data_IF_588573199361
#
_entry.id   IF_588573199361
#
_cell.length_a   1.000
_cell.length_b   1.000
_cell.length_c   1.000
_cell.angle_alpha   90.00
_cell.angle_beta   90.00
_cell.angle_gamma   90.00
#
_symmetry.space_group_name_H-M   'P 1'
#
loop_
_entity.id
_entity.type
_entity.pdbx_description
1 polymer ?
#
# COMPACT_ATOMS: atom_id res chain seq x y z
N UNK A 1 29.11 8.39 -25.30
CA UNK A 1 28.23 9.60 -24.83
C UNK A 1 28.19 9.62 -23.18
N UNK A 2 28.61 10.53 -22.46
CA UNK A 2 28.54 10.51 -21.06
C UNK A 2 27.80 12.30 -21.27
N UNK A 3 26.56 12.01 -20.65
CA UNK A 3 25.03 13.37 -20.37
C UNK A 3 26.54 14.15 -18.82
N UNK A 4 26.68 15.28 -18.83
CA UNK A 4 26.68 16.08 -17.54
C UNK A 4 25.35 15.76 -17.03
N UNK A 5 25.66 15.77 -15.64
CA UNK A 5 24.43 16.56 -14.97
C UNK A 5 25.22 17.44 -13.95
N UNK A 6 24.81 18.70 -14.56
CA UNK A 6 24.81 19.84 -13.73
C UNK A 6 24.48 19.84 -12.26
N UNK A 7 25.46 19.89 -11.40
CA UNK A 7 25.49 20.05 -10.02
C UNK A 7 25.22 21.65 -9.81
N UNK A 8 24.09 22.29 -9.23
CA UNK A 8 24.53 23.75 -9.11
C UNK A 8 24.61 24.09 -7.45
N UNK A 9 25.47 25.32 -6.99
CA UNK A 9 25.62 26.29 -6.19
C UNK A 9 25.65 25.95 -4.61
N UNK A 10 25.88 26.70 -4.02
CA UNK A 10 26.68 27.03 -2.27
C UNK A 10 26.35 28.87 -1.75
N UNK A 11 25.62 28.49 -0.90
CA UNK A 11 26.21 30.22 0.04
C UNK A 11 26.71 29.84 1.28
N UNK A 12 27.90 30.59 2.00
CA UNK A 12 28.42 30.55 2.95
C UNK A 12 27.51 31.20 4.71
N UNK A 13 28.14 30.96 5.33
CA UNK A 13 27.58 31.92 6.76
C UNK A 13 27.64 32.87 7.10
N UNK A 14 26.62 33.12 7.62
CA UNK A 14 26.76 34.88 8.43
C UNK A 14 25.16 35.16 8.80
N UNK A 15 25.19 34.95 9.88
CA UNK A 15 23.79 35.56 10.86
C UNK A 15 22.16 35.11 10.42
N UNK A 16 21.73 34.63 11.62
CA UNK A 16 20.29 34.04 11.53
C UNK A 16 19.61 35.41 10.93
N UNK A 17 18.75 34.79 9.89
CA UNK A 17 17.19 35.42 10.53
C UNK A 17 15.75 34.05 10.34
N UNK A 18 15.32 34.46 10.70
CA UNK A 18 13.66 33.31 11.50
C UNK A 18 13.14 33.58 9.63
N UNK A 19 12.10 32.16 9.64
CA UNK A 19 11.16 31.62 8.35
C UNK A 19 11.76 32.09 6.77
N UNK A 20 12.57 30.85 6.56
CA UNK A 20 12.27 30.78 4.71
C UNK A 20 13.03 29.27 5.10
N UNK A 21 12.12 28.82 3.91
CA UNK A 21 12.37 27.02 3.49
C UNK A 21 13.63 27.20 2.50
N UNK A 22 14.43 26.35 3.13
CA UNK A 22 15.42 25.90 2.33
C UNK A 22 15.78 23.92 3.03
N UNK A 23 15.56 23.59 1.26
CA UNK A 23 15.95 22.26 1.71
C UNK A 23 17.21 21.62 0.65
N UNK A 24 18.52 21.84 0.88
CA UNK A 24 19.54 20.95 0.30
C UNK A 24 20.78 21.61 0.82
N UNK A 25 21.13 21.01 1.69
CA UNK A 25 22.84 21.24 2.54
C UNK A 25 23.34 19.98 1.89
N UNK A 26 24.57 20.28 1.40
CA UNK A 26 25.71 19.54 1.22
C UNK A 26 27.18 19.96 1.40
N UNK A 27 27.99 20.20 2.25
CA UNK A 27 29.29 20.30 2.35
C UNK A 27 30.06 19.31 3.04
N UNK A 28 30.46 18.57 2.14
CA UNK A 28 32.21 17.97 3.01
C UNK A 28 33.14 17.76 2.19
N UNK A 29 34.44 17.82 2.40
CA UNK A 29 35.61 18.07 1.13
C UNK A 29 35.34 17.29 -0.07
N UNK A 30 36.67 17.15 -1.18
CA UNK A 30 36.49 16.36 -2.18
C UNK A 30 36.39 14.67 -1.67
N UNK A 31 36.02 14.00 -0.67
CA UNK A 31 35.05 13.06 -0.65
C UNK A 31 34.28 12.79 -2.01
N UNK A 32 33.58 11.44 -2.16
CA UNK A 32 32.76 11.50 -3.24
C UNK A 32 31.57 11.87 -2.51
N UNK A 33 30.94 12.63 -3.02
CA UNK A 33 29.49 13.01 -1.99
C UNK A 33 28.34 12.12 -2.21
N UNK A 34 28.01 11.51 -0.99
CA UNK A 34 27.39 10.63 -0.84
C UNK A 34 25.84 10.69 -0.88
N UNK A 35 25.54 10.37 -2.28
CA UNK A 35 24.08 9.92 -2.63
C UNK A 35 22.83 9.25 -1.62
N UNK A 36 22.19 10.36 -1.17
CA UNK A 36 21.32 10.00 -0.33
C UNK A 36 19.77 10.26 -0.76
N UNK A 37 18.89 9.15 -0.73
CA UNK A 37 17.57 9.42 -1.06
C UNK A 37 16.69 9.66 0.57
N UNK A 38 15.61 11.24 0.29
CA UNK A 38 15.56 11.80 1.53
C UNK A 38 13.52 11.72 1.64
N UNK A 39 12.86 10.65 2.88
CA UNK A 39 11.78 11.35 2.59
C UNK A 39 11.25 12.57 3.50
N UNK A 40 10.80 13.34 3.02
CA UNK A 40 10.36 14.80 3.75
C UNK A 40 8.99 15.10 4.15
N UNK A 41 8.27 14.13 3.68
CA UNK A 41 6.86 14.39 4.28
C UNK A 41 6.32 12.78 4.04
N UNK A 42 5.34 12.83 5.13
CA UNK A 42 4.48 11.83 4.86
C UNK A 42 2.81 11.63 4.80
N UNK A 43 2.30 11.13 4.00
CA UNK A 43 0.48 11.52 3.68
C UNK A 43 0.23 9.73 4.56
N UNK A 44 -0.84 10.07 4.86
CA UNK A 44 -1.72 8.94 5.22
C UNK A 44 -1.54 8.12 6.66
N UNK A 45 -2.39 6.88 6.34
CA UNK A 45 -1.65 6.05 7.37
C UNK A 45 -0.75 5.00 7.05
N UNK A 46 -0.55 4.20 8.06
CA UNK A 46 0.56 2.78 7.82
C UNK A 46 0.43 1.94 6.30
N UNK A 47 -0.73 2.05 5.50
CA UNK A 47 -0.61 1.47 4.68
C UNK A 47 0.20 2.34 3.50
N UNK A 48 -0.24 3.94 3.70
CA UNK A 48 0.29 4.33 2.53
C UNK A 48 1.99 4.91 3.06
N UNK A 49 2.83 4.93 4.19
CA UNK A 49 4.02 4.95 4.49
C UNK A 49 4.90 3.82 4.27
N UNK A 50 3.94 2.76 4.07
CA UNK A 50 4.22 1.40 3.19
C UNK A 50 4.88 1.91 2.07
N UNK A 51 4.08 2.26 0.90
CA UNK A 51 3.97 2.87 -0.09
C UNK A 51 4.90 3.96 -0.67
N UNK A 52 4.96 4.90 0.42
CA UNK A 52 5.94 5.70 0.55
C UNK A 52 7.64 5.58 0.84
N UNK A 53 7.71 4.59 1.55
CA UNK A 53 8.83 3.84 1.73
C UNK A 53 9.34 3.23 0.16
N UNK A 54 8.24 1.94 -0.41
CA UNK A 54 8.59 1.67 -1.29
C UNK A 54 9.41 2.04 -2.40
N UNK A 55 8.44 3.53 -3.11
CA UNK A 55 8.55 4.41 -3.73
C UNK A 55 10.18 5.07 -3.78
N UNK A 56 10.57 5.04 -2.51
CA UNK A 56 11.71 6.01 -1.83
C UNK A 56 12.94 4.80 -2.76
N UNK A 57 12.57 3.66 -1.80
CA UNK A 57 13.77 2.57 -2.30
C UNK A 57 14.01 3.02 -3.87
N UNK A 58 12.75 2.38 -4.20
CA UNK A 58 13.13 1.97 -5.56
C UNK A 58 13.91 3.54 -6.30
N UNK A 59 13.41 4.27 -6.02
CA UNK A 59 14.30 5.62 -6.53
C UNK A 59 15.50 6.07 -6.46
N UNK A 60 15.79 5.44 -4.79
CA UNK A 60 17.08 5.39 -4.59
C UNK A 60 17.89 4.22 -5.37
N UNK A 61 17.27 3.07 -5.94
CA UNK A 61 17.86 2.31 -6.25
C UNK A 61 18.06 2.40 -7.91
N UNK A 62 17.38 3.84 -8.46
CA UNK A 62 17.46 3.96 -9.72
C UNK A 62 18.44 5.06 -9.86
N UNK A 63 18.85 5.89 -8.79
CA UNK A 63 19.92 6.70 -8.97
C UNK A 63 21.11 6.23 -8.20
N UNK A 64 21.36 4.65 -7.84
CA UNK A 64 22.32 4.14 -7.35
C UNK A 64 22.76 4.86 -5.40
N UNK A 65 21.61 5.42 -5.61
CA UNK A 65 22.01 5.90 -3.74
C UNK A 65 22.16 4.36 -2.59
N UNK A 66 22.78 4.58 -1.68
CA UNK A 66 22.99 3.27 -0.95
C UNK A 66 22.11 3.05 -0.13
N UNK A 67 21.18 4.35 0.47
CA UNK A 67 20.79 4.78 1.61
C UNK A 67 19.31 5.56 1.44
N UNK A 68 18.19 5.16 2.46
CA UNK A 68 16.67 6.72 2.42
C UNK A 68 17.21 7.12 3.55
N UNK A 69 17.38 8.04 3.88
CA UNK A 69 16.84 8.70 5.17
C UNK A 69 15.50 9.05 5.12
N UNK A 70 15.12 8.46 5.89
CA UNK A 70 13.75 8.04 6.50
C UNK A 70 13.28 8.88 8.07
N UNK A 71 12.78 10.10 7.24
CA UNK A 71 12.61 11.17 8.74
C UNK A 71 11.23 10.47 9.39
N UNK A 72 11.75 10.94 10.55
CA UNK A 72 11.21 10.17 11.99
C UNK A 72 9.66 10.84 11.46
N UNK A 73 8.59 9.51 10.91
CA UNK A 73 7.27 9.14 10.54
C UNK A 73 6.24 9.79 12.18
N UNK A 74 7.33 9.35 13.39
CA UNK A 74 6.97 9.61 15.13
C UNK A 74 6.76 10.89 14.89
N UNK A 75 7.12 12.03 14.05
CA UNK A 75 7.06 13.39 14.70
C UNK A 75 6.05 14.39 13.33
N UNK A 76 6.02 13.50 12.17
CA UNK A 76 5.34 13.73 10.92
C UNK A 76 4.12 13.59 10.25
N UNK A 77 4.03 12.02 10.32
CA UNK A 77 2.87 11.49 9.86
C UNK A 77 1.81 11.32 10.61
N UNK A 78 0.23 11.56 10.14
CA UNK A 78 -0.61 11.31 10.73
C UNK A 78 -0.99 9.69 11.65
N UNK A 79 -0.58 9.20 11.89
CA UNK A 79 -0.43 8.39 12.76
C UNK A 79 0.84 7.49 12.74
N UNK A 80 1.63 8.10 13.90
CA UNK A 80 2.72 8.00 13.91
C UNK A 80 3.05 6.58 15.17
N UNK A 81 1.98 6.70 15.96
CA UNK A 81 1.65 5.01 16.65
C UNK A 81 1.77 4.37 15.78
N UNK A 82 0.82 3.67 15.19
CA UNK A 82 0.34 3.02 13.94
C UNK A 82 2.09 2.53 13.22
N UNK A 83 2.58 3.62 12.52
CA UNK A 83 3.67 3.48 12.14
C UNK A 83 5.25 2.29 13.14
N UNK A 84 5.19 2.90 14.45
CA UNK A 84 5.61 2.59 15.23
C UNK A 84 5.67 0.84 15.89
N UNK A 85 4.12 0.90 15.92
CA UNK A 85 3.62 -0.34 16.13
C UNK A 85 4.29 -1.76 14.98
N UNK A 86 4.36 -1.10 14.05
CA UNK A 86 4.51 -1.91 12.66
C UNK A 86 5.74 -2.35 11.78
N UNK A 87 6.78 -0.90 12.45
CA UNK A 87 7.56 -0.91 11.64
C UNK A 87 9.00 -0.04 13.03
N UNK A 88 10.54 -0.90 12.80
CA UNK A 88 11.36 -0.71 13.76
C UNK A 88 12.18 0.40 13.12
N UNK A 89 10.77 1.75 13.08
CA UNK A 89 11.83 3.21 12.64
C UNK A 89 12.42 3.63 13.78
N UNK A 90 13.44 4.44 13.81
CA UNK A 90 14.01 4.86 15.13
C UNK A 90 12.88 6.82 14.88
N UNK A 91 12.83 7.08 15.94
CA UNK A 91 12.39 8.66 15.95
C UNK A 91 13.21 9.83 15.35
N UNK A 92 13.87 9.89 14.96
CA UNK A 92 15.23 10.61 14.26
C UNK A 92 15.33 10.19 12.65
N UNK A 93 16.30 10.42 11.92
CA UNK A 93 16.72 10.40 10.45
C UNK A 93 17.75 8.77 10.87
N UNK A 94 16.68 7.79 10.30
CA UNK A 94 17.27 6.46 10.71
C UNK A 94 17.49 6.16 8.64
N UNK A 95 18.84 6.51 8.71
CA UNK A 95 19.48 5.84 7.58
C UNK A 95 19.50 4.17 7.04
N UNK A 96 18.26 4.11 6.36
CA UNK A 96 17.94 2.72 5.90
C UNK A 96 18.85 2.55 4.86
N UNK A 97 19.72 1.31 4.63
CA UNK A 97 20.66 0.60 3.83
C UNK A 97 19.63 0.14 2.32
N UNK A 98 20.05 0.31 1.27
CA UNK A 98 19.12 0.12 0.12
C UNK A 98 19.67 -1.28 -0.17
N UNK A 99 19.26 -2.09 -0.13
CA UNK A 99 19.59 -3.80 -0.88
C UNK A 99 18.96 -4.02 -2.03
N UNK A 100 19.55 -3.79 -3.52
CA UNK A 100 19.41 -4.12 -4.50
C UNK A 100 19.45 -5.41 -4.90
N UNK A 101 19.19 -6.47 -3.71
CA UNK A 101 19.28 -7.89 -4.44
C UNK A 101 17.75 -8.16 -4.98
N UNK A 102 18.11 -9.28 -5.99
CA UNK A 102 17.11 -9.68 -7.15
C UNK A 102 16.68 -8.44 -7.95
N UNK A 103 16.67 -7.34 -7.94
CA UNK A 103 16.28 -6.39 -8.30
C UNK A 103 17.48 -5.76 -9.46
N UNK A 104 17.08 -6.20 -11.23
CA UNK A 104 17.92 -5.81 -12.07
C UNK A 104 17.29 -4.06 -12.23
N UNK A 105 17.89 -2.69 -12.30
CA UNK A 105 17.26 -2.19 -13.24
C UNK A 105 16.99 -1.73 -14.47
N UNK A 106 15.61 -2.04 -14.56
CA UNK A 106 15.80 -1.79 -16.25
C UNK A 106 15.34 -0.55 -17.18
N UNK A 107 15.88 -0.32 -18.39
CA UNK A 107 15.98 0.42 -19.38
C UNK A 107 14.37 1.28 -19.09
N UNK A 108 13.90 0.83 -18.46
CA UNK A 108 11.94 1.34 -18.75
C UNK A 108 11.88 2.82 -17.63
N UNK A 109 12.63 2.49 -16.54
CA UNK A 109 12.42 3.02 -15.46
C UNK A 109 12.54 4.16 -15.48
N UNK A 110 11.87 4.79 -15.38
CA UNK A 110 12.12 6.83 -15.29
C UNK A 110 11.42 7.11 -13.84
N UNK A 111 12.28 7.81 -13.32
CA UNK A 111 11.88 8.23 -12.04
C UNK A 111 11.94 10.53 -12.36
N UNK A 112 11.18 11.05 -11.13
CA UNK A 112 11.32 12.49 -11.32
C UNK A 112 12.57 12.94 -11.19
N UNK A 113 13.11 13.72 -12.40
CA UNK A 113 14.37 14.37 -12.25
C UNK A 113 14.87 14.65 -11.08
N UNK A 114 14.03 16.01 -10.74
CA UNK A 114 13.94 16.46 -9.12
C UNK A 114 12.81 16.26 -8.93
N UNK A 115 13.14 16.21 -7.88
CA UNK A 115 12.33 16.10 -6.08
C UNK A 115 11.86 17.22 -5.70
N UNK A 116 10.23 17.51 -5.53
CA UNK A 116 10.18 18.84 -4.78
C UNK A 116 10.38 18.30 -3.25
N UNK A 117 11.14 20.00 -2.66
CA UNK A 117 11.71 19.89 -1.08
C UNK A 117 11.06 19.53 -0.79
N UNK A 118 9.56 19.03 -0.33
CA UNK A 118 8.17 18.92 0.46
C UNK A 118 7.60 18.24 -0.37
N UNK A 119 8.27 17.24 -1.33
CA UNK A 119 7.62 16.08 -2.40
C UNK A 119 7.53 14.84 -1.43
N UNK A 120 6.31 14.36 -1.76
CA UNK A 120 5.90 13.10 -0.43
C UNK A 120 6.00 12.20 -1.70
N UNK A 121 6.60 11.41 -1.62
CA UNK A 121 6.87 10.05 -1.96
C UNK A 121 5.63 9.06 -2.66
N UNK A 122 4.08 9.53 -1.88
CA UNK A 122 3.27 9.17 -2.16
C UNK A 122 2.70 9.54 -3.89
N UNK A 123 3.39 10.51 -4.18
CA UNK A 123 2.78 10.91 -5.64
C UNK A 123 4.33 10.92 -6.59
N UNK A 124 5.14 10.58 -6.05
CA UNK A 124 6.80 10.88 -6.58
C UNK A 124 7.05 9.12 -6.54
N UNK A 125 6.75 8.83 -8.05
CA UNK A 125 7.00 7.64 -8.23
C UNK A 125 8.10 7.01 -9.68
N UNK A 126 8.46 5.77 -9.99
CA UNK A 126 9.54 5.66 -11.35
C UNK A 126 8.29 5.15 -12.24
N UNK A 127 8.01 5.48 -13.02
CA UNK A 127 7.40 4.84 -13.91
C UNK A 127 7.93 3.28 -14.80
N UNK A 128 7.27 2.71 -14.83
CA UNK A 128 7.75 2.00 -15.97
C UNK A 128 8.13 0.64 -14.89
N UNK A 129 8.47 0.78 -13.36
CA UNK A 129 8.59 -0.11 -12.74
C UNK A 129 7.33 -1.08 -12.65
N UNK A 130 7.22 -2.36 -12.51
CA UNK A 130 6.28 -3.32 -12.03
C UNK A 130 5.89 -3.60 -10.98
N UNK A 131 4.77 -4.38 -10.29
CA UNK A 131 4.30 -4.24 -9.42
C UNK A 131 5.65 -5.74 -8.47
N UNK A 132 5.80 -7.06 -9.59
CA UNK A 132 7.14 -7.11 -8.62
C UNK A 132 8.32 -6.46 -8.82
N UNK A 133 8.52 -5.72 -8.73
CA UNK A 133 9.84 -4.60 -8.34
C UNK A 133 9.77 -4.63 -7.23
N UNK A 134 8.13 -3.71 -7.24
CA UNK A 134 8.40 -3.14 -5.79
C UNK A 134 7.31 -3.94 -4.65
N UNK A 135 7.15 -5.61 -5.10
CA UNK A 135 7.20 -6.34 -4.10
C UNK A 135 8.95 -6.87 -4.08
N UNK A 136 9.84 -7.06 -4.70
CA UNK A 136 11.17 -7.19 -4.22
C UNK A 136 11.73 -6.12 -3.35
N UNK A 137 11.29 -4.86 -3.55
CA UNK A 137 11.53 -3.54 -3.36
C UNK A 137 11.40 -3.48 -1.81
N UNK A 138 10.29 -3.90 -1.41
CA UNK A 138 9.47 -3.93 0.11
C UNK A 138 9.71 -5.14 0.79
N UNK A 139 9.92 -6.39 0.10
CA UNK A 139 10.82 -7.84 0.55
C UNK A 139 12.20 -7.62 1.40
N UNK A 140 12.85 -6.95 0.04
CA UNK A 140 14.20 -6.89 0.95
C UNK A 140 14.74 -5.48 1.53
N UNK A 141 13.77 -4.70 1.13
CA UNK A 141 13.79 -3.21 2.59
C UNK A 141 13.27 -2.94 3.53
N UNK A 142 11.96 -3.42 3.51
CA UNK A 142 10.43 -2.62 4.29
C UNK A 142 10.50 -4.39 5.67
N UNK A 143 10.45 -5.24 4.83
CA UNK A 143 10.04 -6.49 5.38
C UNK A 143 10.94 -6.39 6.75
N UNK A 144 12.35 -6.66 6.51
CA UNK A 144 13.12 -6.12 7.81
C UNK A 144 12.85 -5.74 8.53
N UNK A 145 12.84 -4.33 8.44
CA UNK A 145 11.64 -3.25 9.71
C UNK A 145 10.99 -3.61 10.09
N UNK A 146 10.22 -4.70 9.51
CA UNK A 146 8.57 -4.99 10.37
C UNK A 146 8.74 -5.46 11.93
N UNK A 147 7.99 -4.90 12.87
CA UNK A 147 8.12 -5.29 14.54
C UNK A 147 8.78 -6.95 14.81
N UNK A 148 9.35 -7.19 15.58
CA UNK A 148 9.71 -8.45 15.70
C UNK A 148 8.17 -9.24 15.93
N UNK A 149 7.56 -8.86 16.54
CA UNK A 149 6.36 -9.01 16.80
C UNK A 149 5.73 -9.85 15.26
N UNK A 150 5.70 -8.77 14.33
CA UNK A 150 5.13 -8.68 13.29
C UNK A 150 5.36 -9.88 12.42
N UNK A 151 6.84 -9.59 12.22
CA UNK A 151 7.84 -10.84 11.24
C UNK A 151 7.60 -12.44 12.01
N UNK A 152 7.66 -12.12 13.66
CA UNK A 152 7.09 -13.59 13.99
C UNK A 152 5.18 -14.25 13.89
N UNK A 153 5.01 -13.52 13.52
CA UNK A 153 3.62 -14.03 13.30
C UNK A 153 3.36 -14.41 11.45
N UNK A 154 4.13 -13.64 10.96
CA UNK A 154 3.71 -13.38 9.60
C UNK A 154 5.11 -14.52 9.07
N UNK A 155 5.50 -15.34 10.05
CA UNK A 155 6.54 -16.34 9.67
C UNK A 155 6.18 -17.65 10.60
N UNK A 156 5.61 -17.96 11.15
CA UNK A 156 5.18 -18.56 12.34
C UNK A 156 4.47 -20.02 11.02
N UNK A 157 4.96 -20.78 11.12
CA UNK A 157 4.51 -21.99 10.47
C UNK A 157 3.72 -22.58 10.93
N UNK A 158 3.38 -22.79 12.71
CA UNK A 158 2.84 -24.03 13.74
C UNK A 158 1.64 -23.60 12.88
N UNK A 159 1.19 -22.55 12.64
CA UNK A 159 -0.59 -22.63 12.54
C UNK A 159 -0.96 -23.22 11.33
N UNK A 160 -1.90 -23.85 11.38
CA UNK A 160 -2.58 -25.38 10.12
C UNK A 160 -2.74 -24.16 8.84
N UNK A 161 -1.87 -24.32 7.49
CA UNK A 161 -2.06 -23.46 7.05
C UNK A 161 -3.24 -23.72 5.95
N UNK A 162 -4.65 -23.24 5.95
CA UNK A 162 -5.83 -23.11 5.55
C UNK A 162 -5.61 -23.13 3.96
N UNK A 163 -5.26 -23.86 3.35
CA UNK A 163 -5.65 -23.43 1.84
C UNK A 163 -7.11 -23.38 1.32
N UNK A 164 -8.38 -23.78 2.14
CA UNK A 164 -9.56 -23.16 1.62
C UNK A 164 -10.21 -22.38 2.32
N UNK A 165 -9.45 -21.51 3.31
CA UNK A 165 -9.76 -19.85 3.99
C UNK A 165 -9.63 -19.05 2.97
N UNK A 166 -10.78 -18.14 2.49
CA UNK A 166 -10.38 -16.85 1.49
C UNK A 166 -10.83 -15.91 2.87
N UNK A 167 -9.59 -14.82 2.74
CA UNK A 167 -9.17 -13.90 3.78
C UNK A 167 -9.89 -12.51 3.02
N UNK A 168 -10.61 -11.89 3.40
CA UNK A 168 -11.06 -10.34 2.96
C UNK A 168 -10.82 -9.13 3.57
N UNK A 169 -10.15 -8.38 3.21
CA UNK A 169 -10.12 -6.94 3.88
C UNK A 169 -11.05 -6.42 3.36
N UNK A 170 -11.93 -6.08 4.19
CA UNK A 170 -13.05 -5.00 4.05
C UNK A 170 -12.40 -3.65 4.54
N UNK A 171 -12.78 -2.55 3.73
CA UNK A 171 -12.12 -1.00 4.39
C UNK A 171 -13.78 -0.39 4.97
N UNK A 172 -13.39 -0.40 6.05
CA UNK A 172 -14.86 0.47 6.76
C UNK A 172 -14.39 2.01 7.57
N UNK A 173 -14.64 2.31 8.37
CA UNK A 173 -14.20 3.74 9.08
C UNK A 173 -14.45 4.77 8.38
N UNK A 174 -13.64 5.65 7.81
CA UNK A 174 -13.31 6.99 7.21
C UNK A 174 -13.78 6.88 5.61
N UNK A 175 -14.19 5.96 5.20
CA UNK A 175 -14.44 6.05 3.89
C UNK A 175 -16.65 6.35 3.92
N UNK A 176 -16.54 5.40 4.45
CA UNK A 176 -18.02 5.83 5.08
C UNK A 176 -18.60 7.16 5.84
N UNK A 177 -17.52 7.56 6.07
CA UNK A 177 -18.07 8.84 6.85
C UNK A 177 -18.84 10.00 6.03
N UNK A 178 -19.73 10.52 6.27
CA UNK A 178 -20.33 11.61 5.33
C UNK A 178 -19.66 13.03 5.27
N UNK A 179 -19.12 12.88 6.26
CA UNK A 179 -18.30 14.25 6.80
C UNK A 179 -16.93 14.02 6.29
N UNK A 180 -16.13 12.84 5.30
CA UNK A 180 -14.94 12.48 5.19
C UNK A 180 -15.06 12.98 3.19
N UNK A 181 -14.53 14.64 3.27
CA UNK A 181 -14.28 14.64 1.72
C UNK A 181 -13.55 14.01 0.71
N UNK A 182 -14.55 13.20 -0.21
CA UNK A 182 -14.00 11.95 -1.02
C UNK A 182 -14.17 10.54 -0.25
N UNK A 183 -14.95 10.73 0.55
CA UNK A 183 -15.29 9.20 1.30
C UNK A 183 -16.45 8.42 -0.16
N UNK A 184 -17.21 9.12 -0.80
CA UNK A 184 -18.28 8.52 -1.88
C UNK A 184 -17.33 8.07 -2.83
N UNK A 185 -15.99 8.69 -2.98
CA UNK A 185 -14.91 8.24 -4.09
C UNK A 185 -14.38 6.61 -3.40
N UNK A 186 -14.10 6.87 -2.40
CA UNK A 186 -13.30 5.62 -1.90
C UNK A 186 -14.40 4.78 -2.21
N UNK A 187 -15.61 4.85 -1.05
CA UNK A 187 -17.03 3.96 -1.28
C UNK A 187 -16.79 3.24 -2.34
N UNK A 188 -17.01 4.07 -3.49
CA UNK A 188 -17.14 3.70 -4.53
C UNK A 188 -16.49 2.38 -5.08
N UNK A 189 -15.11 2.52 -5.02
CA UNK A 189 -13.63 1.67 -5.05
C UNK A 189 -13.81 0.41 -4.11
N UNK A 190 -14.79 0.46 -3.09
CA UNK A 190 -14.67 -0.76 -2.84
C UNK A 190 -15.72 -2.40 -3.76
N UNK A 191 -15.18 -3.46 -3.16
CA UNK A 191 -15.28 -4.35 -3.92
C UNK A 191 -17.07 -4.35 -3.62
N UNK A 192 -17.90 -4.37 -5.18
CA UNK A 192 -19.35 -5.21 -5.11
C UNK A 192 -19.53 -6.83 -4.43
N UNK A 193 -20.91 -6.47 -3.74
CA UNK A 193 -21.39 -7.68 -3.53
C UNK A 193 -21.35 -9.00 -3.64
N UNK A 194 -21.47 -8.54 -5.39
CA UNK A 194 -21.75 -9.53 -6.15
C UNK A 194 -20.32 -10.36 -7.04
N UNK A 195 -19.59 -9.14 -6.49
CA UNK A 195 -18.02 -9.93 -6.61
C UNK A 195 -17.35 -11.02 -5.74
N UNK A 196 -17.65 -11.00 -4.70
CA UNK A 196 -17.04 -11.50 -3.65
C UNK A 196 -18.26 -12.93 -3.48
N UNK A 197 -19.12 -12.76 -3.79
CA UNK A 197 -20.55 -13.88 -4.30
C UNK A 197 -19.69 -14.63 -5.18
N UNK A 198 -19.46 -14.44 -6.53
CA UNK A 198 -18.65 -14.85 -7.87
C UNK A 198 -17.34 -15.76 -7.45
N UNK A 199 -16.39 -14.98 -6.87
CA UNK A 199 -15.09 -15.20 -5.92
C UNK A 199 -15.27 -16.62 -4.97
N UNK A 200 -15.91 -16.39 -4.37
CA UNK A 200 -17.27 -17.79 -2.99
C UNK A 200 -17.27 -18.85 -3.79
N UNK A 201 -18.01 -18.89 -5.07
CA UNK A 201 -18.72 -19.88 -5.69
C UNK A 201 -17.58 -20.20 -6.69
N UNK A 202 -17.22 -19.56 -7.63
CA UNK A 202 -16.24 -19.88 -8.67
C UNK A 202 -14.73 -20.61 -8.15
N UNK A 203 -14.57 -20.51 -7.05
CA UNK A 203 -13.31 -21.04 -6.28
C UNK A 203 -13.81 -22.25 -4.84
N UNK A 204 -14.81 -22.11 -4.92
CA UNK A 204 -14.99 -23.17 -4.04
C UNK A 204 -15.05 -23.00 -2.21
N UNK A 205 -14.85 -21.79 -2.20
CA UNK A 205 -14.46 -21.55 -0.41
C UNK A 205 -15.96 -21.68 0.18
N UNK A 206 -15.37 -22.49 1.55
CA UNK A 206 -16.37 -22.55 2.72
C UNK A 206 -15.89 -21.52 3.46
N UNK A 207 -15.05 -21.75 3.81
CA UNK A 207 -14.50 -20.52 5.01
C UNK A 207 -14.01 -19.18 4.81
N UNK A 208 -14.87 -18.20 5.62
CA UNK A 208 -14.23 -16.91 5.42
C UNK A 208 -13.66 -16.43 6.76
N UNK A 209 -12.49 -15.15 6.18
CA UNK A 209 -12.06 -14.65 7.19
C UNK A 209 -11.99 -12.81 7.10
N UNK A 210 -13.46 -12.24 7.14
CA UNK A 210 -13.35 -10.59 7.08
C UNK A 210 -12.29 -10.27 8.07
N UNK A 211 -11.31 -9.54 7.81
CA UNK A 211 -10.38 -8.15 8.60
C UNK A 211 -11.13 -7.21 8.20
N UNK A 212 -11.31 -6.23 8.94
CA UNK A 212 -12.00 -4.87 9.06
C UNK A 212 -11.82 -4.19 10.08
N UNK A 213 -12.09 -2.90 10.26
CA UNK A 213 -11.50 -1.70 11.11
C UNK A 213 -13.24 -1.66 11.68
N UNK A 214 -12.93 -1.78 13.86
CA UNK A 214 -13.18 -1.94 14.76
C UNK A 214 -14.67 -0.79 14.91
N UNK A 215 -14.47 -0.15 14.03
CA UNK A 215 -15.76 1.23 13.97
C UNK A 215 -17.51 0.47 13.74
N UNK A 216 -17.94 -0.11 14.83
CA UNK A 216 -19.18 -0.81 14.65
C UNK A 216 -20.47 0.62 14.57
N UNK A 217 -19.59 1.66 14.02
CA UNK A 217 -20.94 2.98 13.99
C UNK A 217 -20.70 3.29 12.20
N UNK A 218 -19.98 2.61 11.31
CA UNK A 218 -19.73 2.88 10.23
C UNK A 218 -19.83 1.32 9.37
N UNK A 219 -20.53 0.52 9.14
CA UNK A 219 -20.87 -0.81 8.90
C UNK A 219 -20.40 -0.63 7.49
N UNK A 220 -19.36 -1.25 7.24
CA UNK A 220 -19.31 -1.34 4.73
C UNK A 220 -20.66 -2.27 4.85
N UNK A 221 -21.13 -1.84 3.84
CA UNK A 221 -22.28 -2.73 2.75
C UNK A 221 -21.36 -4.16 2.28
N UNK A 222 -20.04 -3.85 2.19
CA UNK A 222 -19.53 -5.28 1.85
C UNK A 222 -19.55 -6.15 2.70
N UNK A 223 -19.46 -6.10 4.09
CA UNK A 223 -19.74 -6.64 5.33
C UNK A 223 -21.21 -7.09 5.09
N UNK A 224 -22.34 -6.46 5.34
CA UNK A 224 -23.36 -6.72 5.45
C UNK A 224 -23.45 -7.62 4.56
N UNK A 225 -22.95 -7.37 3.13
CA UNK A 225 -23.45 -8.97 1.87
C UNK A 225 -22.69 -10.00 2.51
N UNK A 226 -21.47 -10.07 2.84
CA UNK A 226 -20.56 -11.07 3.13
C UNK A 226 -21.44 -11.94 4.28
N UNK A 227 -22.00 -11.26 5.38
CA UNK A 227 -22.67 -12.36 6.24
C UNK A 227 -24.31 -12.54 5.58
N UNK A 228 -24.93 -11.66 4.67
CA UNK A 228 -26.19 -12.63 3.99
C UNK A 228 -25.52 -13.73 3.16
N UNK A 229 -24.51 -13.72 2.86
CA UNK A 229 -24.03 -14.77 1.65
C UNK A 229 -23.88 -15.85 2.32
N UNK A 230 -22.83 -16.01 3.60
CA UNK A 230 -22.49 -16.56 4.68
C UNK A 230 -23.76 -17.30 5.12
N UNK A 231 -24.81 -17.01 5.24
CA UNK A 231 -26.16 -17.23 5.62
C UNK A 231 -26.53 -18.23 4.01
N UNK A 232 -27.00 -17.80 3.35
CA UNK A 232 -27.55 -18.02 1.93
C UNK A 232 -27.09 -19.17 1.40
N UNK A 233 -25.50 -19.66 1.90
CA UNK A 233 -24.56 -20.48 1.30
C UNK A 233 -24.28 -21.57 2.08
N UNK A 234 -24.61 -21.25 3.31
CA UNK A 234 -23.88 -22.13 4.81
C UNK A 234 -22.82 -22.18 4.73
N UNK A 235 -21.61 -20.70 4.87
CA UNK A 235 -20.28 -20.26 4.96
C UNK A 235 -20.12 -20.37 6.60
N UNK A 236 -19.11 -20.82 6.85
CA UNK A 236 -18.14 -20.74 7.59
C UNK A 236 -17.23 -19.17 7.59
N UNK A 237 -18.20 -18.16 8.13
CA UNK A 237 -17.78 -16.30 8.38
C UNK A 237 -17.20 -16.39 9.38
N UNK A 238 -15.75 -15.77 9.97
CA UNK A 238 -15.71 -14.82 10.97
C UNK A 238 -15.35 -13.64 10.52
N UNK A 239 -15.60 -12.85 11.41
CA UNK A 239 -15.16 -11.70 11.25
C UNK A 239 -14.34 -11.03 12.47
N UNK A 240 -13.36 -10.78 11.59
CA UNK A 240 -12.03 -10.21 13.13
C UNK A 240 -11.85 -8.51 12.71
N UNK A 241 -11.93 -8.15 13.92
CA UNK A 241 -11.56 -6.49 13.94
C UNK A 241 -10.76 -6.23 15.63
N UNK A 242 -9.02 -6.58 15.18
CA UNK A 242 -8.73 -6.73 16.36
C UNK A 242 -7.43 -5.54 16.45
N UNK A 243 -6.02 -5.33 17.15
CA UNK A 243 -5.47 -4.36 16.59
C UNK A 243 -5.10 -4.39 15.54
N UNK A 244 -3.82 -3.00 15.32
CA UNK A 244 -3.27 -2.87 13.96
C UNK A 244 -2.82 -4.38 13.69
N UNK A 245 -1.60 -4.07 14.36
CA UNK A 245 -0.71 -5.30 14.24
C UNK A 245 -1.39 -7.00 14.13
N UNK A 246 -2.22 -7.29 14.51
CA UNK A 246 -2.87 -8.64 14.76
C UNK A 246 -3.58 -8.72 13.28
N UNK A 247 -4.21 -7.77 13.16
CA UNK A 247 -5.23 -7.75 11.53
C UNK A 247 -4.02 -7.47 10.56
N UNK A 248 -2.97 -6.59 10.52
CA UNK A 248 -2.02 -6.92 9.55
C UNK A 248 -1.53 -8.07 8.95
N UNK A 249 -1.14 -8.36 10.75
CA UNK A 249 -0.40 -9.94 10.57
C UNK A 249 -1.02 -10.93 9.37
N UNK A 250 -2.66 -11.04 9.64
CA UNK A 250 -3.54 -12.23 9.51
C UNK A 250 -3.28 -12.03 8.05
N UNK A 251 -3.64 -10.55 7.38
CA UNK A 251 -3.52 -10.17 6.23
C UNK A 251 -2.26 -11.06 5.25
N UNK A 252 -0.78 -10.48 5.77
CA UNK A 252 0.62 -11.31 6.05
C UNK A 252 0.57 -12.87 5.77
N UNK A 253 -0.61 -13.30 6.15
CA UNK A 253 -0.67 -14.85 6.42
C UNK A 253 -1.63 -15.62 5.25
N UNK A 254 -2.60 -14.57 5.27
CA UNK A 254 -3.55 -15.35 3.66
C UNK A 254 -3.08 -15.38 2.57
N UNK A 255 -3.10 -16.61 1.99
CA UNK A 255 -2.89 -18.09 0.81
C UNK A 255 -4.10 -17.07 -0.28
N UNK A 256 -5.01 -16.89 0.20
CA UNK A 256 -6.05 -16.81 -0.74
C UNK A 256 -6.58 -15.86 -0.26
N UNK A 257 -6.44 -14.09 -0.83
CA UNK A 257 -6.28 -12.12 -0.70
C UNK A 257 -7.43 -11.63 -1.26
N UNK A 258 -8.39 -11.47 -0.71
CA UNK A 258 -9.02 -10.27 -1.29
C UNK A 258 -8.86 -9.18 -1.09
N UNK A 259 -8.97 -8.14 -2.12
CA UNK A 259 -7.78 -6.85 -1.67
C UNK A 259 -8.90 -5.85 -2.25
N UNK A 260 -8.81 -4.92 -0.96
CA UNK A 260 -9.89 -3.95 -0.57
C UNK A 260 -9.23 -2.69 -1.34
N UNK A 261 -10.27 -1.56 -1.78
CA UNK A 261 -9.58 -0.51 -2.02
C UNK A 261 -8.57 0.39 -0.86
N UNK A 262 -7.44 -0.31 -0.45
CA UNK A 262 -6.79 0.34 0.50
C UNK A 262 -5.33 -0.13 0.00
N UNK A 263 -4.53 1.45 0.10
CA UNK A 263 -2.93 0.75 0.64
C UNK A 263 -2.67 -0.53 2.03
N UNK A 264 -3.58 -0.10 2.62
CA UNK A 264 -3.35 -1.06 3.66
C UNK A 264 -3.09 -2.90 3.35
N UNK A 265 -4.05 -3.12 2.43
CA UNK A 265 -4.29 -4.56 1.83
C UNK A 265 -3.21 -4.85 1.16
N UNK A 266 -2.72 -3.50 -0.14
CA UNK A 266 -2.50 -3.97 -0.82
C UNK A 266 -0.54 -4.02 -0.23
N UNK A 267 -0.18 -3.48 0.81
CA UNK A 267 1.01 -3.33 1.56
C UNK A 267 0.84 -4.75 2.10
N UNK A 268 0.01 -5.41 2.61
CA UNK A 268 0.09 -6.39 3.24
C UNK A 268 0.25 -7.44 1.81
N UNK A 269 -0.18 -7.15 0.53
CA UNK A 269 -0.08 -8.02 -0.82
C UNK A 269 1.42 -8.44 -1.12
N UNK A 270 2.07 -7.34 -0.84
CA UNK A 270 3.25 -7.08 -1.32
C UNK A 270 4.16 -7.28 -0.48
N UNK A 271 4.14 -7.23 1.13
CA UNK A 271 4.93 -7.65 2.09
C UNK A 271 5.19 -9.46 2.50
N UNK A 272 3.37 -9.80 2.01
CA UNK A 272 3.56 -11.23 2.14
C UNK A 272 4.43 -12.20 1.63
N UNK A 273 4.98 -13.61 2.29
CA UNK A 273 5.35 -14.40 1.62
C UNK A 273 4.48 -15.46 1.77
N UNK A 274 3.29 -15.61 1.82
CA UNK A 274 2.27 -16.57 2.25
C UNK A 274 1.35 -16.42 1.38
N UNK A 275 0.74 -15.50 0.92
CA UNK A 275 0.08 -15.19 -0.53
C UNK A 275 0.42 -16.24 -1.59
N UNK A 276 -0.92 -16.88 -2.19
CA UNK A 276 -0.52 -17.71 -3.25
C UNK A 276 -1.69 -17.26 -4.51
N UNK A 277 -2.93 -16.50 -4.13
CA UNK A 277 -3.90 -16.51 -4.34
C UNK A 277 -4.16 -15.07 -4.30
N UNK A 278 -4.62 -13.97 -5.25
CA UNK A 278 -5.09 -12.53 -5.09
C UNK A 278 -6.19 -12.49 -5.74
N UNK A 279 -7.28 -11.88 -5.62
CA UNK A 279 -9.01 -11.16 -5.80
C UNK A 279 -8.57 -9.65 -6.06
N UNK A 280 -9.39 -9.12 -7.01
CA UNK A 280 -9.24 -7.79 -6.78
C UNK A 280 -10.35 -7.15 -8.50
N UNK A 281 -10.56 -6.30 -7.99
CA UNK A 281 -11.56 -5.82 -9.12
C UNK A 281 -10.50 -4.91 -10.09
N UNK A 282 -11.49 -5.25 -11.52
CA UNK A 282 -10.46 -4.35 -12.46
C UNK A 282 -11.49 -3.13 -13.12
N UNK A 283 -10.77 -2.11 -13.09
CA UNK A 283 -11.15 -0.41 -13.20
C UNK A 283 -10.84 -0.05 -14.41
N UNK A 284 -10.58 -1.14 -15.35
CA UNK A 284 -9.76 -0.49 -17.00
C UNK A 284 -10.77 0.27 -18.11
N UNK A 285 -12.42 0.39 -17.00
CA UNK A 285 -13.55 1.43 -18.26
C UNK A 285 -12.84 2.82 -18.12
N UNK A 286 -12.04 3.16 -16.94
CA UNK A 286 -11.36 4.80 -17.19
C UNK A 286 -10.18 4.77 -17.96
N UNK A 287 -9.39 4.34 -17.61
CA UNK A 287 -8.36 4.12 -18.61
C UNK A 287 -7.55 2.80 -18.56
N UNK A 288 -7.57 2.52 -19.87
CA UNK A 288 -6.77 1.15 -20.52
C UNK A 288 -5.59 0.43 -19.82
N UNK A 289 -5.99 0.16 -18.82
CA UNK A 289 -4.46 -0.56 -17.63
C UNK A 289 -5.43 -0.29 -16.29
N UNK A 290 -5.31 -1.76 -15.57
CA UNK A 290 -5.10 -1.78 -14.13
C UNK A 290 -5.72 -0.52 -13.33
N UNK A 291 -7.06 -0.66 -12.67
CA UNK A 291 -7.34 -0.42 -11.32
C UNK A 291 -6.92 0.69 -10.65
N UNK A 292 -7.49 1.35 -9.99
CA UNK A 292 -6.99 2.56 -9.38
C UNK A 292 -6.03 2.67 -7.92
N UNK A 293 -5.12 1.65 -7.83
CA UNK A 293 -4.64 0.91 -6.74
C UNK A 293 -3.46 1.55 -7.59
N UNK A 294 -2.78 2.46 -6.24
CA UNK A 294 -1.09 3.20 -7.07
C UNK A 294 0.42 2.45 -6.96
N UNK A 295 0.43 0.75 -6.57
CA UNK A 295 0.99 0.24 -7.20
C UNK A 295 0.64 -0.72 -7.76
N UNK A 296 0.07 -1.38 -8.19
CA UNK A 296 -0.51 -1.92 -9.25
C UNK A 296 -1.42 -1.49 -10.31
N UNK A 297 -1.52 -0.01 -10.29
CA UNK A 297 -1.98 0.80 -11.62
C UNK A 297 -1.80 0.75 -12.39
N UNK A 298 -0.05 0.34 -12.96
CA UNK A 298 0.69 0.49 -14.11
C UNK A 298 -0.05 -0.45 -14.93
N UNK A 299 -0.20 -0.37 -16.51
CA UNK A 299 -0.48 -1.39 -17.25
C UNK A 299 0.59 -2.57 -17.44
N UNK A 300 1.90 -1.94 -16.86
CA UNK A 300 3.00 -2.40 -16.90
C UNK A 300 3.63 -2.94 -15.77
N UNK A 301 2.81 -2.86 -14.79
CA UNK A 301 2.59 -3.09 -13.31
C UNK A 301 1.66 -4.12 -12.70
N UNK A 302 0.81 -4.20 -13.85
CA UNK A 302 -0.41 -5.57 -13.27
C UNK A 302 0.48 -7.07 -13.50
N UNK A 303 1.56 -7.00 -13.88
CA UNK A 303 2.54 -8.45 -14.51
C UNK A 303 1.84 -9.35 -13.15
N UNK A 304 1.75 -9.85 -13.17
CA UNK A 304 1.38 -11.00 -12.28
C UNK A 304 2.80 -11.11 -11.06
N UNK A 305 2.44 -10.61 -9.62
CA UNK A 305 3.45 -11.22 -8.40
C UNK A 305 3.96 -12.67 -8.84
N UNK A 306 4.98 -12.82 -8.96
CA UNK A 306 5.62 -13.87 -9.27
C UNK A 306 5.29 -15.15 -8.19
N UNK A 307 5.21 -16.12 -8.66
CA UNK A 307 4.62 -17.43 -8.09
C UNK A 307 3.65 -16.69 -7.09
N UNK A 308 2.65 -15.64 -7.93
CA UNK A 308 0.87 -15.93 -7.10
C UNK A 308 -0.01 -15.40 -8.12
N UNK A 309 -0.75 -16.46 -8.18
CA UNK A 309 -2.08 -16.16 -9.28
C UNK A 309 -3.10 -15.39 -8.85
N UNK A 310 -3.25 -14.36 -9.71
CA UNK A 310 -3.88 -12.83 -9.90
C UNK A 310 -5.26 -13.50 -10.45
N UNK A 311 -6.15 -12.51 -9.69
CA UNK A 311 -7.63 -12.75 -10.66
C UNK A 311 -8.58 -11.67 -10.25
N UNK A 312 -8.65 -11.21 -11.42
CA UNK A 312 -9.10 -9.55 -11.42
C UNK A 312 -10.66 -9.87 -11.69
N UNK A 313 -11.46 -8.84 -11.77
CA UNK A 313 -13.32 -9.19 -11.52
C UNK A 313 -13.61 -7.35 -12.19
N UNK A 314 -14.18 -7.83 -13.56
CA UNK A 314 -14.22 -6.32 -14.00
C UNK A 314 -16.30 -5.93 -13.27
N UNK A 315 -16.28 -5.31 -12.80
CA UNK A 315 -17.77 -4.78 -12.67
C UNK A 315 -18.05 -3.96 -13.90
N UNK A 316 -18.97 -4.38 -14.89
CA UNK A 316 -19.91 -4.27 -16.27
C UNK A 316 -20.60 -2.43 -15.69
N UNK A 317 -19.99 -1.70 -16.37
CA UNK A 317 -21.55 -0.04 -15.62
C UNK A 317 -22.24 -0.51 -17.00
N UNK A 318 -23.42 -1.12 -16.99
CA UNK A 318 -24.52 -0.72 -17.39
C UNK A 318 -24.87 0.62 -17.35
N UNK A 319 -24.41 1.89 -18.23
CA UNK A 319 -24.26 3.14 -18.36
C UNK A 319 -25.88 3.85 -18.46
N UNK A 320 -26.93 3.00 -18.91
CA UNK A 320 -28.11 3.55 -18.34
C UNK A 320 -29.09 3.57 -17.67
N UNK A 321 -28.86 3.95 -16.53
CA UNK A 321 -29.38 4.70 -15.16
C UNK A 321 -28.50 5.47 -14.35
N UNK A 322 -29.05 6.72 -14.68
CA UNK A 322 -27.56 7.87 -13.87
C UNK A 322 -28.30 7.74 -12.18
N UNK A 323 -28.96 7.11 -11.86
CA UNK A 323 -29.67 6.82 -9.88
C UNK A 323 -29.12 5.71 -9.32
N UNK A 324 -27.48 5.94 -8.87
CA UNK A 324 -27.39 4.86 -7.65
C UNK A 324 -27.08 5.72 -6.53
N UNK A 325 -27.84 6.57 -6.37
CA UNK A 325 -28.38 7.15 -4.57
C UNK A 325 -29.22 6.28 -4.26
N UNK A 326 -29.08 5.87 -3.61
CA UNK A 326 -30.69 5.08 -2.97
C UNK A 326 -31.45 6.07 -2.81
N UNK A 327 -32.61 5.87 -3.67
CA UNK A 327 -34.15 6.31 -3.26
C UNK A 327 -33.99 6.41 -1.35
N UNK A 328 -34.10 7.67 -0.88
CA UNK A 328 -33.82 7.47 0.48
C UNK A 328 -35.30 6.75 0.90
N UNK A 329 -35.24 5.64 1.54
CA UNK A 329 -35.99 4.64 2.28
C UNK A 329 -35.14 4.93 4.08
N UNK A 330 -35.53 5.95 4.64
CA UNK A 330 -35.99 5.96 5.87
C UNK A 330 -34.84 4.66 6.97
N UNK A 331 -33.57 5.35 7.19
CA UNK A 331 -33.75 4.51 8.76
C UNK A 331 -34.38 5.32 9.84
N UNK A 332 -35.59 4.43 10.00
CA UNK A 332 -36.33 4.78 11.17
C UNK A 332 -35.70 3.78 12.12
#
# INVERSE_FOLDING_TARGET
GAAAVTLLGVVGAGAAPRNSSWGAAAAQAPGTAKLVVRISCWVGRFGNAVMQLGHAFLYAMVLGAKEVLVNGYANQGPDPKGMHEMLQLLPNFTPVAVHPRGIKRKRNWACPKRLRPTACFMYERCHGAAASDYRTVLQNNIRPLLTRRLLSCAEDTQTNIDEGLLTVHVRSGDIWNPKFKGGFWHAWHQLPCTMHEKIILEHGFKRILVVTDPSKHRRSPELTCLEAMAEKYALNLTVQSKSLVEDFCTLLRARNFVLAYSSFSQAAALLSTAIRRIFYRDWSDRTPGCGNYWLLEHREACHQLPGIASFSYRAEFRSSNKSWLPAGDEYS
#
